data_IF_941523393566
#
_entry.id   IF_941523393566
#
_cell.length_a   1.000
_cell.length_b   1.000
_cell.length_c   1.000
_cell.angle_alpha   90.00
_cell.angle_beta   90.00
_cell.angle_gamma   90.00
#
_symmetry.space_group_name_H-M   'P 1'
#
loop_
_entity.id
_entity.type
_entity.pdbx_description
1 polymer ?
#
# COMPACT_ATOMS: atom_id res chain seq x y z
N UNK A 1 -1.03 -14.02 12.71
CA UNK A 1 -0.07 -14.42 12.39
C UNK A 1 0.81 -13.67 13.80
N UNK A 2 2.38 -14.44 14.28
CA UNK A 2 2.16 -13.05 15.27
C UNK A 2 1.58 -12.91 16.81
N UNK A 3 1.82 -11.92 17.64
CA UNK A 3 1.47 -12.30 19.27
C UNK A 3 -0.35 -11.04 18.98
N UNK A 4 -1.03 -12.12 19.31
CA UNK A 4 -2.49 -12.08 18.89
C UNK A 4 -3.29 -10.98 19.51
N UNK A 5 -2.97 -10.63 20.36
CA UNK A 5 -3.11 -8.77 21.18
C UNK A 5 -2.47 -7.76 20.71
N UNK A 6 -1.16 -8.01 20.08
CA UNK A 6 -0.37 -7.18 19.56
C UNK A 6 -1.06 -6.44 18.36
N UNK A 7 -1.73 -7.76 16.97
CA UNK A 7 -2.39 -7.60 16.08
C UNK A 7 -3.73 -7.07 16.23
N UNK A 8 -4.39 -7.10 17.25
CA UNK A 8 -5.49 -6.83 17.42
C UNK A 8 -5.70 -5.25 18.39
N UNK A 9 -4.53 -4.82 18.75
CA UNK A 9 -4.83 -3.48 19.37
C UNK A 9 -4.12 -2.64 18.07
N UNK A 10 -3.26 -3.21 17.17
CA UNK A 10 -2.88 -2.69 15.88
C UNK A 10 -3.92 -2.12 14.94
N UNK A 11 -5.05 -3.31 14.77
CA UNK A 11 -5.79 -2.96 14.18
C UNK A 11 -6.80 -2.10 14.53
N UNK A 12 -7.32 -2.28 16.15
CA UNK A 12 -8.05 -0.83 16.51
C UNK A 12 -7.40 0.45 16.74
N UNK A 13 -6.16 0.15 16.45
CA UNK A 13 -5.43 1.46 16.44
C UNK A 13 -5.45 2.46 15.01
N UNK A 14 -5.70 1.19 14.11
CA UNK A 14 -5.53 1.68 12.46
C UNK A 14 -6.73 2.28 12.40
N UNK A 15 -7.85 1.95 12.58
CA UNK A 15 -9.44 1.30 11.91
C UNK A 15 -10.05 2.22 12.71
N UNK A 16 -9.94 1.98 14.11
CA UNK A 16 -10.94 2.38 15.10
C UNK A 16 -11.50 1.43 15.67
N UNK A 17 -11.60 0.86 16.86
CA UNK A 17 -12.41 -0.34 17.68
C UNK A 17 -13.85 0.17 17.51
N UNK A 18 -14.24 0.88 17.10
CA UNK A 18 -15.78 0.88 16.66
C UNK A 18 -16.28 0.99 15.13
N UNK A 19 -14.98 1.12 14.52
CA UNK A 19 -15.10 0.85 12.90
C UNK A 19 -15.90 -0.71 12.44
N UNK A 20 -16.62 -0.42 11.30
CA UNK A 20 -17.54 -1.19 10.72
C UNK A 20 -16.38 -2.74 9.57
N UNK A 21 -15.50 -2.45 9.66
CA UNK A 21 -14.22 -3.27 8.88
C UNK A 21 -13.66 -3.80 10.50
N UNK A 22 -13.59 -3.70 11.56
CA UNK A 22 -13.26 -4.47 12.77
C UNK A 22 -14.42 -5.45 13.15
N UNK A 23 -15.76 -4.15 13.24
CA UNK A 23 -16.77 -5.26 14.03
C UNK A 23 -17.32 -6.33 13.45
N UNK A 24 -17.35 -6.33 11.55
CA UNK A 24 -17.62 -6.93 10.62
C UNK A 24 -16.19 -8.39 10.30
N UNK A 25 -15.30 -8.26 11.10
CA UNK A 25 -14.21 -8.67 10.68
C UNK A 25 -13.55 -9.14 9.46
N UNK A 26 -13.61 -7.67 8.69
CA UNK A 26 -13.04 -7.55 7.63
C UNK A 26 -11.45 -7.51 7.17
N UNK A 27 -10.72 -6.99 8.12
CA UNK A 27 -9.81 -6.74 8.72
C UNK A 27 -9.01 -7.86 9.47
N UNK A 28 -7.73 -8.46 8.50
CA UNK A 28 -6.78 -9.68 8.74
C UNK A 28 -5.42 -8.85 9.35
N UNK A 29 -4.98 -8.88 10.31
CA UNK A 29 -3.33 -8.47 10.73
C UNK A 29 -2.43 -9.41 11.20
N UNK A 30 -1.53 -9.11 10.42
CA UNK A 30 -0.22 -10.04 10.53
C UNK A 30 1.02 -9.45 11.01
N UNK A 31 1.78 -9.71 12.36
CA UNK A 31 3.10 -9.37 12.78
C UNK A 31 3.70 -9.34 11.97
N UNK A 32 4.86 -8.14 11.09
CA UNK A 32 5.79 -7.73 10.50
C UNK A 32 7.24 -7.50 11.05
N UNK A 33 8.10 -7.23 10.40
CA UNK A 33 9.68 -6.90 10.72
C UNK A 33 9.40 -5.31 10.29
N UNK A 34 8.90 -4.38 11.17
CA UNK A 34 8.56 -2.97 10.79
C UNK A 34 7.61 -2.81 9.26
N UNK A 35 7.72 -1.59 9.24
CA UNK A 35 6.80 -1.27 7.69
C UNK A 35 7.80 -2.17 6.53
N UNK A 36 8.79 -1.92 6.26
CA UNK A 36 9.46 -2.64 5.45
C UNK A 36 9.19 -4.34 5.29
N UNK A 37 8.87 -5.03 5.94
CA UNK A 37 8.41 -6.37 6.33
C UNK A 37 6.78 -6.17 5.93
N UNK A 38 5.81 -5.22 5.98
CA UNK A 38 4.86 -5.32 5.74
C UNK A 38 4.57 -5.06 4.66
N UNK A 39 5.45 -4.57 3.78
CA UNK A 39 5.07 -4.01 2.26
C UNK A 39 5.64 -5.35 1.49
N UNK A 40 6.67 -5.85 1.99
CA UNK A 40 7.68 -6.70 1.34
C UNK A 40 5.96 -8.03 1.57
N UNK A 41 5.77 -8.96 2.22
CA UNK A 41 4.69 -9.51 2.44
C UNK A 41 3.05 -8.93 2.01
N UNK A 42 2.94 -7.76 2.11
CA UNK A 42 2.20 -7.45 1.12
C UNK A 42 1.45 -7.90 -0.34
N UNK A 43 3.10 -6.99 -0.50
CA UNK A 43 3.51 -7.02 -2.11
C UNK A 43 3.85 -8.23 -2.39
N UNK A 44 4.47 -9.45 -2.16
CA UNK A 44 4.52 -10.82 -2.60
C UNK A 44 2.69 -11.38 -2.51
N UNK A 45 2.16 -11.37 -1.21
CA UNK A 45 1.21 -11.60 -1.47
C UNK A 45 -0.11 -11.39 -2.29
N UNK A 46 -0.04 -9.85 -2.79
CA UNK A 46 -0.84 -9.46 -3.66
C UNK A 46 -0.43 -10.33 -5.27
N UNK A 47 1.00 -10.04 -5.78
CA UNK A 47 1.46 -10.47 -6.52
C UNK A 47 1.28 -12.27 -6.59
N UNK A 48 0.85 -13.16 -5.53
CA UNK A 48 0.78 -14.62 -5.69
C UNK A 48 -0.66 -14.84 -5.57
N UNK A 49 -1.54 -14.16 -5.21
CA UNK A 49 -3.00 -14.66 -4.39
C UNK A 49 -4.10 -13.47 -5.59
N UNK A 50 -3.37 -12.65 -6.48
CA UNK A 50 -4.41 -11.77 -7.26
C UNK A 50 -3.60 -11.87 -8.61
N UNK A 51 -4.71 -11.11 -9.20
CA UNK A 51 -4.18 -11.09 -10.65
C UNK A 51 -3.45 -9.67 -10.57
N UNK A 52 -3.50 -9.18 -10.33
CA UNK A 52 -2.57 -7.74 -9.71
C UNK A 52 -0.97 -7.98 -10.21
N UNK A 53 -0.58 -7.22 -11.23
CA UNK A 53 0.76 -7.60 -11.58
C UNK A 53 1.35 -6.26 -11.52
N UNK A 54 1.22 -5.33 -11.80
CA UNK A 54 1.52 -3.49 -11.63
C UNK A 54 1.08 -2.90 -10.11
N UNK A 55 1.84 -2.28 -9.82
CA UNK A 55 1.67 -1.31 -8.35
C UNK A 55 1.91 0.22 -8.87
N UNK A 56 0.84 1.02 -8.75
CA UNK A 56 1.35 2.97 -8.96
C UNK A 56 2.28 3.36 -7.62
N UNK A 57 2.88 3.82 -7.88
CA UNK A 57 3.53 5.01 -7.20
C UNK A 57 3.84 6.19 -7.11
N UNK A 58 3.83 7.10 -6.13
CA UNK A 58 3.64 8.18 -6.12
C UNK A 58 5.43 8.74 -6.86
N UNK A 59 5.54 10.14 -7.70
CA UNK A 59 6.97 10.58 -7.60
C UNK A 59 6.43 11.89 -7.14
N UNK A 60 7.55 12.43 -6.04
CA UNK A 60 8.69 11.46 -5.34
C UNK A 60 7.87 10.61 -4.69
N UNK A 61 9.12 9.12 -4.21
CA UNK A 61 8.56 8.44 -3.06
C UNK A 61 9.47 7.70 -2.05
N UNK A 62 9.44 6.99 -1.17
CA UNK A 62 10.17 6.80 -0.10
C UNK A 62 11.17 5.60 -1.56
N UNK A 63 12.47 6.12 -1.38
CA UNK A 63 13.35 4.94 -1.89
C UNK A 63 12.91 3.41 -2.35
N UNK A 64 12.72 3.10 -0.85
CA UNK A 64 12.79 1.62 -0.79
C UNK A 64 11.66 1.20 -1.46
N UNK A 65 10.47 1.42 -1.56
CA UNK A 65 9.63 1.59 -2.27
C UNK A 65 9.90 0.68 -3.54
N UNK A 66 10.75 1.46 -4.19
CA UNK A 66 11.16 0.51 -5.52
C UNK A 66 11.82 -0.55 -5.43
N UNK A 67 12.44 -0.35 -4.41
CA UNK A 67 13.42 -1.74 -3.94
C UNK A 67 12.25 -3.02 -3.98
N UNK A 68 11.61 -2.86 -3.17
CA UNK A 68 10.85 -3.67 -2.36
C UNK A 68 10.35 -4.33 -3.72
N UNK A 69 9.64 -3.28 -4.53
CA UNK A 69 8.78 -4.17 -5.47
C UNK A 69 9.20 -5.08 -6.87
N UNK A 70 10.30 -4.27 -7.06
CA UNK A 70 10.78 -4.82 -7.99
C UNK A 70 11.51 -6.24 -7.64
N UNK A 71 11.45 -6.54 -6.36
CA UNK A 71 12.12 -7.44 -5.56
C UNK A 71 10.84 -8.90 -5.59
N UNK A 72 9.48 -8.36 -5.51
CA UNK A 72 8.95 -9.19 -5.81
C UNK A 72 8.19 -9.30 -7.23
N UNK A 73 8.95 -8.67 -8.21
CA UNK A 73 8.87 -8.88 -9.96
C UNK A 73 7.73 -8.03 -9.98
N UNK A 74 6.86 -6.77 -9.08
CA UNK A 74 5.85 -6.39 -9.50
C UNK A 74 5.90 -4.95 -10.61
N UNK A 75 5.58 -4.69 -11.78
CA UNK A 75 5.80 -3.73 -12.49
C UNK A 75 5.99 -2.45 -11.98
N UNK A 76 6.44 -1.67 -11.76
CA UNK A 76 6.32 -0.18 -11.06
C UNK A 76 5.50 0.70 -12.12
N UNK A 77 4.11 1.18 -12.10
CA UNK A 77 3.27 2.69 -12.95
C UNK A 77 4.07 3.83 -11.89
N UNK A 78 4.26 4.86 -12.10
CA UNK A 78 4.60 6.56 -11.35
C UNK A 78 3.22 6.95 -11.65
N UNK A 79 2.91 7.71 -11.19
CA UNK A 79 1.82 8.91 -10.85
C UNK A 79 2.43 10.03 -10.49
N UNK A 80 2.03 11.09 -11.24
CA UNK A 80 2.39 12.67 -10.32
C UNK A 80 1.76 13.02 -8.48
N UNK A 81 2.41 13.49 -7.86
CA UNK A 81 2.15 13.52 -6.19
C UNK A 81 2.94 14.72 -6.07
N UNK A 82 3.76 15.73 -6.30
CA UNK A 82 4.33 16.64 -5.70
C UNK A 82 4.26 17.83 -6.76
N UNK A 83 3.99 18.94 -6.84
CA UNK A 83 4.34 20.15 -7.65
C UNK A 83 5.57 21.09 -6.65
N UNK A 84 6.86 20.97 -6.88
CA UNK A 84 8.07 21.02 -7.00
C UNK A 84 7.64 22.90 -6.71
N UNK A 85 6.94 23.31 -7.50
CA UNK A 85 7.27 25.14 -7.61
C UNK A 85 5.88 25.08 -6.42
N UNK A 86 4.91 24.73 -6.40
CA UNK A 86 4.01 25.16 -5.79
C UNK A 86 4.32 24.67 -4.37
N UNK A 87 5.15 23.86 -4.17
CA UNK A 87 5.30 23.00 -3.17
C UNK A 87 3.99 22.01 -2.50
N UNK A 88 3.43 21.86 -3.39
CA UNK A 88 1.89 21.69 -2.54
C UNK A 88 1.47 19.87 -3.61
N UNK A 89 0.57 19.59 -2.99
CA UNK A 89 -0.14 18.36 -4.16
C UNK A 89 -0.36 18.73 -5.56
N UNK A 90 -0.11 17.91 -6.46
CA UNK A 90 -0.41 18.10 -7.73
C UNK A 90 -1.59 17.13 -8.12
N UNK A 91 -2.64 17.80 -7.73
CA UNK A 91 -4.19 17.11 -7.69
C UNK A 91 -4.43 16.34 -8.85
N UNK A 92 -4.51 17.66 -10.08
CA UNK A 92 -4.82 17.46 -11.41
C UNK A 92 -4.32 16.46 -12.16
N UNK A 93 -2.88 16.33 -11.79
CA UNK A 93 -2.42 15.27 -12.71
C UNK A 93 -1.83 14.04 -11.92
N UNK A 94 -2.47 13.89 -10.51
CA UNK A 94 -2.42 13.08 -9.57
C UNK A 94 -3.68 12.02 -10.20
N UNK A 95 -4.47 12.63 -10.40
CA UNK A 95 -6.05 12.02 -10.53
C UNK A 95 -5.93 11.75 -12.37
N UNK A 96 -5.65 12.50 -12.75
CA UNK A 96 -5.30 12.11 -14.35
C UNK A 96 -4.53 10.62 -14.28
N UNK A 97 -3.17 10.24 -14.31
CA UNK A 97 -2.44 9.63 -14.15
C UNK A 97 -3.48 8.48 -13.60
N UNK A 98 -3.66 8.35 -11.95
CA UNK A 98 -4.36 7.32 -11.10
C UNK A 98 -5.58 6.46 -12.10
N UNK A 99 -6.40 7.79 -13.08
CA UNK A 99 -7.44 7.63 -13.61
C UNK A 99 -7.34 6.39 -15.23
N UNK A 100 -5.86 6.51 -15.38
CA UNK A 100 -5.81 4.98 -16.55
C UNK A 100 -5.19 3.75 -15.55
N UNK A 101 -5.47 3.87 -14.21
CA UNK A 101 -5.62 2.25 -13.46
C UNK A 101 -6.23 1.67 -13.97
N UNK A 102 -6.54 -0.05 -14.39
CA UNK A 102 -7.09 -0.90 -15.08
C UNK A 102 -7.22 -1.50 -14.06
N UNK A 103 -7.93 -3.11 -14.20
CA UNK A 103 -8.13 -4.47 -13.91
C UNK A 103 -6.46 -5.30 -13.63
N UNK A 104 -6.25 -5.29 -12.93
CA UNK A 104 -4.90 -5.69 -12.71
C UNK A 104 -3.27 -4.76 -12.28
N UNK A 105 -4.00 -3.91 -12.13
CA UNK A 105 -3.03 -2.84 -11.32
C UNK A 105 -3.16 -3.01 -9.66
#
# INVERSE_FOLDING_TARGET
DGVAEFNEYTKELLFGADSEIVKQGRAKTVQSLGGTGALRIAAEFIKRQTKSQNVWISTPTWPNHNAIFNAVGMTIREYRYYDAEKKALDWDNLIADLSNAGEGD
#
